data_IF_755350788164
#
_entry.id   IF_755350788164
#
_cell.length_a   1.000
_cell.length_b   1.000
_cell.length_c   1.000
_cell.angle_alpha   90.00
_cell.angle_beta   90.00
_cell.angle_gamma   90.00
#
_symmetry.space_group_name_H-M   'P 1'
#
loop_
_entity.id
_entity.type
_entity.pdbx_description
1 polymer ?
#
# COMPACT_ATOMS: atom_id res chain seq x y z
N UNK A 1 -2.21 5.72 7.50
CA UNK A 1 -0.97 6.58 7.73
C UNK A 1 0.28 6.08 6.83
N UNK A 2 0.18 5.62 5.72
CA UNK A 2 0.87 4.61 4.86
C UNK A 2 1.51 5.92 3.52
N UNK A 3 1.39 7.04 4.00
CA UNK A 3 1.73 8.04 2.83
C UNK A 3 3.46 8.46 3.82
N UNK A 4 4.48 8.86 2.84
CA UNK A 4 5.61 9.21 3.09
C UNK A 4 5.03 10.81 3.56
N UNK A 5 5.46 11.27 4.65
CA UNK A 5 5.30 12.83 5.21
C UNK A 5 6.42 13.45 4.63
N UNK A 6 5.69 14.53 4.41
CA UNK A 6 6.60 16.12 4.42
C UNK A 6 6.04 16.86 6.16
N UNK A 7 7.24 17.55 5.67
CA UNK A 7 7.72 17.92 7.20
C UNK A 7 6.64 19.03 7.87
N UNK A 8 6.30 19.69 7.20
CA UNK A 8 4.96 20.72 7.82
C UNK A 8 3.46 19.22 7.89
N UNK A 9 3.51 18.57 7.51
CA UNK A 9 2.27 17.59 7.47
C UNK A 9 2.58 16.90 9.12
N UNK A 10 3.88 16.61 9.53
CA UNK A 10 4.68 15.78 10.67
C UNK A 10 3.94 16.84 12.26
N UNK A 11 3.38 17.99 12.06
CA UNK A 11 2.61 19.18 13.04
C UNK A 11 1.96 18.38 13.07
N UNK A 12 1.08 17.95 11.93
CA UNK A 12 -0.41 17.62 12.30
C UNK A 12 -0.64 16.37 12.72
N UNK A 13 0.64 15.35 12.54
CA UNK A 13 0.17 13.92 12.68
C UNK A 13 -0.32 13.33 14.26
N UNK A 14 0.33 14.54 15.23
CA UNK A 14 -0.08 14.11 16.69
C UNK A 14 -1.48 13.88 17.10
N UNK A 15 -1.96 15.39 16.51
CA UNK A 15 -3.49 15.07 16.90
C UNK A 15 -4.32 14.19 16.14
N UNK A 16 -3.82 13.39 15.30
CA UNK A 16 -4.44 12.52 14.47
C UNK A 16 -4.17 10.95 15.20
N UNK A 17 -3.03 11.14 15.73
CA UNK A 17 -2.86 9.61 16.66
C UNK A 17 -3.53 10.16 17.53
N UNK A 18 -3.59 11.02 18.21
CA UNK A 18 -4.11 11.24 19.47
C UNK A 18 -5.90 10.55 19.24
N UNK A 19 -6.37 11.23 18.13
CA UNK A 19 -7.98 10.84 17.74
C UNK A 19 -8.02 9.58 17.92
N UNK A 20 -6.81 8.37 17.43
CA UNK A 20 -6.79 7.54 16.81
C UNK A 20 -6.93 6.27 18.51
N UNK A 21 -5.69 7.37 19.04
CA UNK A 21 -5.79 6.50 20.51
C UNK A 21 -7.55 6.49 21.48
N UNK A 22 -7.80 7.66 21.08
CA UNK A 22 -9.36 8.19 21.79
C UNK A 22 -10.20 7.06 21.40
N UNK A 23 -10.65 6.71 20.04
CA UNK A 23 -11.40 5.75 19.37
C UNK A 23 -10.83 4.18 19.30
N UNK A 24 -9.88 4.06 19.94
CA UNK A 24 -9.25 2.60 20.74
C UNK A 24 -9.06 1.81 19.42
N UNK A 25 -8.66 2.53 18.23
CA UNK A 25 -7.95 2.00 16.97
C UNK A 25 -7.14 0.76 17.27
N UNK A 26 -7.38 -0.52 17.15
CA UNK A 26 -6.49 -1.75 17.20
C UNK A 26 -5.29 -1.63 16.63
N UNK A 27 -5.32 -1.57 15.09
CA UNK A 27 -3.96 -1.35 14.35
C UNK A 27 -4.15 0.16 13.23
N UNK A 28 -2.87 0.71 13.07
CA UNK A 28 -2.61 1.72 12.22
C UNK A 28 -1.35 1.31 11.29
N UNK A 29 -1.64 1.10 9.82
CA UNK A 29 -0.88 1.07 8.69
C UNK A 29 0.13 2.59 8.57
N UNK A 30 1.67 2.21 8.55
CA UNK A 30 2.26 3.68 8.83
C UNK A 30 3.43 3.15 7.51
N UNK A 31 4.08 3.95 6.58
CA UNK A 31 4.97 4.05 6.00
C UNK A 31 6.06 5.05 6.29
N UNK A 32 5.77 5.73 7.18
CA UNK A 32 7.17 6.72 7.16
C UNK A 32 7.54 6.58 8.77
N UNK A 33 8.94 6.64 8.71
CA UNK A 33 9.58 6.68 9.71
C UNK A 33 9.40 7.23 10.88
N UNK A 34 9.04 8.74 10.42
CA UNK A 34 9.26 9.60 11.76
C UNK A 34 7.67 9.66 12.39
N UNK A 35 7.03 8.94 11.62
CA UNK A 35 5.91 8.58 12.52
C UNK A 35 6.00 7.23 13.56
N UNK A 36 6.50 6.32 12.72
CA UNK A 36 6.90 5.26 13.58
C UNK A 36 7.42 5.90 14.76
N UNK A 37 8.81 7.02 15.03
CA UNK A 37 9.20 7.86 16.08
C UNK A 37 8.56 8.50 16.95
N UNK A 38 7.55 9.02 16.46
CA UNK A 38 6.43 9.81 17.56
C UNK A 38 5.45 8.84 17.90
N UNK A 39 5.10 7.28 17.20
CA UNK A 39 4.51 6.42 17.95
C UNK A 39 4.84 5.85 19.50
N UNK A 40 6.37 5.45 18.61
CA UNK A 40 6.93 4.86 20.40
C UNK A 40 7.02 5.67 20.94
N UNK A 41 7.78 7.41 20.77
CA UNK A 41 8.30 8.20 21.22
C UNK A 41 7.03 8.50 22.52
N UNK A 42 5.87 9.01 22.66
CA UNK A 42 4.29 8.90 22.79
C UNK A 42 3.63 7.54 23.51
N UNK A 43 4.10 6.31 22.99
CA UNK A 43 3.61 5.20 23.66
C UNK A 43 2.15 5.38 23.96
N UNK A 44 1.38 5.11 22.08
CA UNK A 44 0.22 4.89 21.99
C UNK A 44 0.30 3.44 22.04
N UNK A 45 -1.49 2.95 21.83
CA UNK A 45 -1.90 1.68 22.40
C UNK A 45 -1.84 0.59 21.35
N UNK A 46 -2.02 1.30 20.09
CA UNK A 46 -2.65 0.58 19.15
C UNK A 46 -1.07 -0.44 18.11
N UNK A 47 -1.36 -1.52 17.80
CA UNK A 47 -0.42 -2.12 17.02
C UNK A 47 -0.16 -1.51 15.80
N UNK A 48 1.26 -1.52 15.37
CA UNK A 48 2.01 -0.78 14.00
C UNK A 48 1.82 -1.75 13.42
N UNK A 49 1.50 -1.65 11.18
CA UNK A 49 1.75 -2.32 10.86
C UNK A 49 2.96 -1.57 9.57
N UNK A 50 3.87 -2.30 9.39
CA UNK A 50 4.65 -1.19 8.07
C UNK A 50 4.49 -1.45 6.92
N UNK A 51 4.06 -0.24 6.19
CA UNK A 51 3.96 -0.87 4.64
C UNK A 51 4.80 0.60 3.84
N UNK A 52 5.40 0.57 3.42
CA UNK A 52 6.51 1.24 2.82
C UNK A 52 6.14 1.30 1.15
N UNK A 53 5.25 0.71 0.97
CA UNK A 53 4.57 -0.14 -0.68
C UNK A 53 6.20 -1.08 -1.14
N UNK A 54 6.62 -0.43 -2.58
CA UNK A 54 7.48 -0.75 -3.41
C UNK A 54 8.91 -1.00 -2.26
N UNK A 55 9.04 -0.45 -1.41
CA UNK A 55 10.33 -0.79 -0.58
C UNK A 55 10.54 -1.90 0.52
N UNK A 56 9.09 -2.43 0.84
CA UNK A 56 9.30 -4.11 1.56
C UNK A 56 9.54 -5.33 1.26
N UNK A 57 11.25 -5.51 0.74
CA UNK A 57 11.37 -6.03 -0.22
C UNK A 57 12.38 -7.42 0.55
N UNK A 58 12.48 -7.46 2.09
CA UNK A 58 13.84 -8.41 2.42
C UNK A 58 12.67 -8.61 3.99
N UNK A 59 13.28 -9.88 4.54
CA UNK A 59 12.67 -9.85 5.68
C UNK A 59 14.00 -9.68 6.70
N UNK A 60 14.86 -9.38 6.32
CA UNK A 60 15.97 -8.51 7.58
C UNK A 60 15.39 -7.09 7.56
N UNK A 61 14.80 -6.76 6.70
CA UNK A 61 14.10 -5.06 6.58
C UNK A 61 13.05 -5.21 7.36
N UNK A 62 12.47 -6.32 7.35
CA UNK A 62 11.12 -6.62 8.25
C UNK A 62 11.29 -6.83 9.51
N UNK A 63 12.49 -7.91 9.79
CA UNK A 63 13.03 -7.78 11.21
C UNK A 63 13.33 -6.80 12.11
N UNK A 64 14.45 -5.92 11.19
CA UNK A 64 14.29 -4.35 12.17
C UNK A 64 13.42 -3.62 12.22
N UNK A 65 12.68 -3.53 11.47
CA UNK A 65 10.98 -2.79 12.04
C UNK A 65 10.06 -3.16 12.95
N UNK A 66 10.80 -4.89 12.73
CA UNK A 66 9.81 -5.48 14.62
C UNK A 66 10.88 -5.05 15.30
N UNK A 67 12.00 -5.31 15.05
CA UNK A 67 12.66 -5.20 16.63
C UNK A 67 13.28 -3.77 17.15
N UNK A 68 13.19 -3.19 15.92
CA UNK A 68 13.45 -1.34 16.72
C UNK A 68 12.87 -0.53 16.17
N UNK A 69 11.62 -0.35 15.63
CA UNK A 69 10.36 0.53 15.57
C UNK A 69 9.08 -0.03 16.17
N UNK A 70 9.29 -1.73 16.98
CA UNK A 70 8.03 -1.96 17.67
C UNK A 70 6.90 -2.56 16.12
N UNK A 71 7.23 -2.51 15.27
CA UNK A 71 6.12 -2.85 13.58
C UNK A 71 5.73 -4.16 14.10
N UNK A 72 4.38 -4.69 14.68
CA UNK A 72 3.50 -5.89 14.52
C UNK A 72 3.80 -6.78 13.54
N UNK A 73 3.69 -6.12 12.52
CA UNK A 73 2.89 -6.63 11.19
C UNK A 73 4.02 -5.89 9.81
N UNK A 74 4.05 -6.52 8.84
CA UNK A 74 4.85 -5.75 7.66
C UNK A 74 3.74 -6.25 6.53
N UNK A 75 3.83 -5.17 5.56
CA UNK A 75 3.00 -5.54 4.08
C UNK A 75 4.02 -5.49 2.96
N UNK A 76 3.95 -6.89 2.64
CA UNK A 76 5.25 -6.86 1.24
C UNK A 76 5.09 -6.68 0.22
N UNK A 77 6.08 -5.87 -0.23
CA UNK A 77 5.86 -5.19 -1.92
C UNK A 77 5.88 -6.49 -2.77
N UNK A 78 4.95 -5.71 -3.85
CA UNK A 78 4.35 -6.92 -4.97
C UNK A 78 5.28 -6.70 -6.05
N UNK A 79 6.11 -6.15 -5.62
CA UNK A 79 7.12 -7.13 -6.72
C UNK A 79 8.33 -8.09 -6.16
N UNK A 80 7.98 -8.59 -5.50
CA UNK A 80 9.00 -9.26 -4.89
C UNK A 80 8.63 -10.99 -5.78
N UNK A 81 9.40 -11.50 -6.64
CA UNK A 81 9.55 -13.03 -7.25
C UNK A 81 9.13 -14.18 -6.15
N UNK A 82 8.04 -14.58 -6.21
CA UNK A 82 7.54 -16.13 -5.46
C UNK A 82 8.82 -16.67 -5.47
N UNK A 83 9.48 -17.19 -6.05
CA UNK A 83 11.00 -17.95 -5.72
C UNK A 83 11.75 -17.41 -4.33
N UNK A 84 11.20 -15.87 -4.17
CA UNK A 84 12.16 -15.26 -2.86
C UNK A 84 10.60 -14.99 -1.84
N UNK A 85 9.77 -14.78 -1.96
CA UNK A 85 8.74 -14.57 -1.29
C UNK A 85 8.63 -15.57 -0.77
N UNK A 86 8.32 -16.96 -0.98
CA UNK A 86 8.25 -18.15 -0.51
C UNK A 86 9.41 -18.77 0.38
N UNK A 87 10.64 -18.41 0.43
CA UNK A 87 11.67 -18.34 1.18
C UNK A 87 11.64 -17.19 2.38
N UNK A 88 10.63 -16.36 2.33
CA UNK A 88 11.07 -14.92 3.38
C UNK A 88 10.40 -15.83 4.75
N UNK A 89 9.54 -16.56 4.52
CA UNK A 89 8.76 -17.08 5.93
C UNK A 89 9.59 -17.53 7.19
N UNK A 90 10.59 -18.33 6.61
CA UNK A 90 11.62 -19.14 7.31
C UNK A 90 12.60 -18.51 8.05
N UNK A 91 12.86 -16.74 8.08
CA UNK A 91 13.76 -16.04 8.44
C UNK A 91 12.56 -14.98 9.15
N UNK A 92 11.56 -14.35 8.85
CA UNK A 92 10.89 -13.66 9.18
C UNK A 92 10.30 -13.71 10.82
N UNK A 93 10.48 -12.85 11.93
CA UNK A 93 10.25 -12.57 12.86
C UNK A 93 8.74 -12.45 13.45
N UNK A 94 8.12 -11.25 12.22
CA UNK A 94 6.96 -11.17 12.64
C UNK A 94 5.93 -11.40 11.07
N UNK A 95 4.43 -11.22 11.64
CA UNK A 95 3.89 -11.37 10.33
C UNK A 95 3.96 -10.87 9.02
N UNK A 96 3.68 -11.29 7.75
CA UNK A 96 3.73 -10.46 6.40
C UNK A 96 2.28 -10.72 6.36
N UNK A 97 1.63 -9.70 5.47
CA UNK A 97 1.00 -9.42 4.62
C UNK A 97 1.19 -9.38 3.04
N UNK A 98 0.50 -9.79 2.27
CA UNK A 98 0.81 -9.89 1.05
C UNK A 98 -1.00 -9.20 0.54
N UNK A 99 -0.58 -8.42 -0.68
CA UNK A 99 -1.50 -8.11 -1.67
C UNK A 99 -1.89 -9.48 -2.27
N UNK A 100 -3.33 -9.78 -2.30
CA UNK A 100 -3.70 -10.86 -3.27
C UNK A 100 -4.66 -10.55 -4.23
N UNK A 101 -5.73 -9.30 -4.16
CA UNK A 101 -6.30 -8.28 -4.93
C UNK A 101 -5.94 -7.27 -4.89
N UNK A 102 -6.34 -6.33 -5.97
CA UNK A 102 -6.62 -4.75 -6.08
C UNK A 102 -5.61 -4.23 -6.82
N UNK A 103 -5.45 -3.28 -7.21
CA UNK A 103 -4.63 -1.88 -8.13
C UNK A 103 -3.32 -2.27 -7.80
N UNK A 104 -2.38 -2.18 -8.71
CA UNK A 104 -0.58 -2.54 -8.34
C UNK A 104 -0.22 -1.09 -8.70
N UNK A 105 -0.32 -0.45 -7.60
CA UNK A 105 0.83 1.28 -7.47
C UNK A 105 2.22 0.65 -8.21
N UNK A 106 2.50 0.72 -9.58
CA UNK A 106 4.13 0.71 -10.05
C UNK A 106 4.72 1.99 -10.59
N UNK A 107 4.18 3.32 -9.91
CA UNK A 107 5.23 4.48 -9.63
C UNK A 107 4.03 5.06 -9.10
N UNK A 108 5.48 5.74 -8.26
CA UNK A 108 5.03 7.32 -7.46
C UNK A 108 5.84 8.51 -7.44
N UNK A 109 5.44 9.09 -7.55
CA UNK A 109 6.49 10.49 -6.92
C UNK A 109 5.88 11.94 -6.72
N UNK A 110 6.50 12.00 -5.75
CA UNK A 110 5.74 13.46 -4.84
C UNK A 110 5.92 14.40 -5.69
N UNK A 111 6.75 14.69 -7.20
CA UNK A 111 5.81 15.83 -7.87
C UNK A 111 5.01 16.02 -8.12
N UNK A 112 4.45 16.94 -8.66
CA UNK A 112 3.29 17.22 -9.37
C UNK A 112 3.70 17.20 -10.78
N UNK A 113 3.82 15.32 -11.44
CA UNK A 113 4.01 15.52 -12.84
C UNK A 113 2.37 15.79 -13.26
N UNK A 114 1.56 15.67 -13.21
CA UNK A 114 0.24 15.90 -14.31
C UNK A 114 0.02 17.58 -14.43
N UNK A 115 0.17 18.28 -13.24
CA UNK A 115 0.07 19.56 -13.22
C UNK A 115 1.34 20.47 -14.08
N UNK A 116 2.26 19.77 -13.81
CA UNK A 116 3.60 20.13 -14.72
C UNK A 116 3.55 19.70 -16.29
N UNK A 117 3.11 18.84 -16.62
CA UNK A 117 2.32 18.26 -18.01
C UNK A 117 1.53 19.35 -18.44
N UNK A 118 0.82 19.92 -17.56
CA UNK A 118 -0.32 20.08 -18.48
C UNK A 118 0.06 22.52 -18.42
N UNK A 119 1.02 22.36 -17.33
CA UNK A 119 1.93 23.94 -17.39
C UNK A 119 2.57 23.78 -18.65
N UNK A 120 3.21 22.98 -18.82
CA UNK A 120 3.99 22.68 -20.32
C UNK A 120 3.36 22.84 -21.37
N UNK A 121 2.12 22.00 -21.39
CA UNK A 121 1.18 21.83 -22.61
C UNK A 121 0.65 22.99 -23.03
N UNK A 122 0.29 23.89 -21.51
CA UNK A 122 -0.46 25.18 -21.74
C UNK A 122 -2.44 24.64 -21.96
N UNK A 123 -2.27 23.40 -21.47
CA UNK A 123 -3.64 23.00 -21.63
C UNK A 123 -4.53 22.70 -19.89
N UNK A 124 -5.46 23.31 -20.10
CA UNK A 124 -5.99 23.93 -18.82
C UNK A 124 -6.58 22.72 -17.37
N UNK A 125 -5.66 23.13 -16.19
CA UNK A 125 -5.35 21.89 -15.50
C UNK A 125 -6.94 21.26 -14.47
N UNK A 126 -8.17 22.01 -14.87
CA UNK A 126 -9.33 21.37 -14.17
C UNK A 126 -9.44 19.73 -14.75
N UNK A 127 -8.43 19.09 -15.64
CA UNK A 127 -8.30 17.73 -15.84
C UNK A 127 -7.61 16.85 -14.82
N UNK A 128 -6.31 17.92 -14.25
CA UNK A 128 -5.70 16.85 -13.55
C UNK A 128 -6.12 16.46 -11.88
N UNK A 129 -7.58 16.58 -11.74
CA UNK A 129 -7.78 16.38 -10.99
C UNK A 129 -8.72 15.36 -11.14
N UNK A 130 -8.77 14.79 -12.10
CA UNK A 130 -10.13 13.38 -12.72
C UNK A 130 -9.04 12.22 -11.98
N UNK A 131 -9.93 11.49 -11.78
CA UNK A 131 -8.90 10.08 -11.27
C UNK A 131 -9.42 9.33 -12.44
N UNK A 132 -9.73 9.49 -13.70
CA UNK A 132 -10.23 8.87 -14.98
C UNK A 132 -9.17 8.80 -15.92
N UNK A 133 -7.62 9.27 -15.71
CA UNK A 133 -7.20 9.76 -16.86
C UNK A 133 -5.90 8.46 -16.88
N UNK A 134 -5.40 8.18 -17.76
CA UNK A 134 -4.44 6.76 -17.99
C UNK A 134 -3.22 7.78 -18.63
N UNK A 135 -2.36 6.45 -18.46
CA UNK A 135 -1.46 6.73 -19.44
C UNK A 135 -1.38 5.08 -21.07
N UNK A 136 -1.26 5.15 -22.03
CA UNK A 136 -0.69 4.39 -22.81
C UNK A 136 0.52 4.41 -23.71
N UNK A 137 1.22 3.38 -23.65
CA UNK A 137 2.44 3.65 -24.44
C UNK A 137 1.86 3.89 -26.04
N UNK A 138 3.21 4.64 -26.20
CA UNK A 138 3.27 4.66 -27.57
C UNK A 138 3.20 3.36 -28.93
N UNK A 139 3.65 2.70 -28.34
CA UNK A 139 4.16 0.67 -29.18
C UNK A 139 2.73 0.06 -28.55
N UNK A 140 1.45 0.33 -27.33
CA UNK A 140 0.53 -0.35 -27.44
C UNK A 140 -0.31 0.55 -26.56
N UNK A 141 -1.17 1.01 -28.06
CA UNK A 141 -2.13 2.65 -27.42
C UNK A 141 -3.41 2.09 -26.50
N UNK A 142 -3.42 0.28 -26.14
CA UNK A 142 -4.71 -0.20 -25.72
C UNK A 142 -4.20 -0.51 -24.34
N UNK A 143 -3.16 -0.17 -23.89
CA UNK A 143 -2.27 0.10 -22.28
C UNK A 143 -3.02 1.13 -21.98
N UNK A 144 -3.42 0.30 -20.69
CA UNK A 144 -4.20 1.83 -19.72
C UNK A 144 -3.79 2.05 -18.27
N UNK A 145 -2.74 2.82 -18.22
CA UNK A 145 -1.92 2.72 -16.79
C UNK A 145 -2.89 3.89 -15.86
N UNK A 146 -3.43 3.72 -15.17
CA UNK A 146 -4.17 4.51 -14.82
C UNK A 146 -3.67 5.49 -13.95
N UNK A 147 -3.51 7.21 -13.73
CA UNK A 147 -3.00 7.96 -12.72
C UNK A 147 -3.62 9.12 -12.53
N UNK A 148 -3.25 9.15 -11.49
CA UNK A 148 -3.98 10.20 -10.61
C UNK A 148 -3.23 11.67 -9.51
N UNK A 149 -2.96 12.24 -9.27
CA UNK A 149 -2.53 13.41 -8.50
C UNK A 149 -3.27 13.98 -7.22
N UNK A 150 -2.42 13.64 -6.49
CA UNK A 150 -3.07 14.18 -4.83
C UNK A 150 -2.29 14.84 -4.34
N UNK A 151 -2.61 15.56 -3.07
CA UNK A 151 -1.30 16.09 -2.00
C UNK A 151 -0.18 15.11 -1.95
N UNK A 152 0.01 14.21 -1.98
CA UNK A 152 0.95 13.14 -1.81
C UNK A 152 1.84 13.19 -2.69
N UNK A 153 1.40 13.30 -4.22
CA UNK A 153 1.83 13.21 -5.32
C UNK A 153 1.14 12.46 -6.76
N UNK A 154 2.49 12.05 -7.92
CA UNK A 154 1.60 11.49 -8.26
C UNK A 154 1.55 10.31 -7.81
N UNK A 155 0.78 9.03 -8.53
CA UNK A 155 0.52 7.53 -8.48
C UNK A 155 0.00 7.42 -10.00
N UNK A 156 0.71 6.54 -10.29
CA UNK A 156 0.73 5.33 -12.07
C UNK A 156 0.33 3.97 -10.89
N UNK A 157 -0.82 3.38 -12.05
CA UNK A 157 -1.15 2.11 -11.53
C UNK A 157 -0.67 1.35 -12.56
N UNK A 158 -0.82 -0.33 -12.25
CA UNK A 158 -0.77 -1.48 -13.24
C UNK A 158 -2.07 -1.16 -14.36
N UNK A 159 -1.68 -1.76 -15.25
CA UNK A 159 -3.05 -2.03 -16.53
C UNK A 159 -4.01 -2.84 -16.16
N UNK A 160 -3.56 -3.49 -14.96
CA UNK A 160 -4.58 -4.67 -14.65
C UNK A 160 -4.60 -4.89 -13.06
N UNK A 161 -5.72 -5.11 -12.24
CA UNK A 161 -5.55 -5.51 -10.61
C UNK A 161 -4.97 -6.62 -11.01
N UNK A 162 -4.21 -6.98 -9.59
CA UNK A 162 -4.01 -7.91 -9.33
C UNK A 162 -5.35 -8.83 -8.85
N UNK A 163 -4.71 -10.00 -9.27
CA UNK A 163 -6.02 -11.72 -8.71
C UNK A 163 -4.86 -12.62 -8.51
N UNK A 164 -4.72 -12.80 -7.33
CA UNK A 164 -3.74 -14.09 -6.67
C UNK A 164 -4.71 -15.69 -6.28
N UNK A 165 -5.86 -15.04 -6.41
CA UNK A 165 -7.16 -16.19 -5.93
C UNK A 165 -6.91 -17.82 -6.17
N UNK A 166 -6.34 -17.94 -7.50
CA UNK A 166 -5.55 -19.26 -8.01
C UNK A 166 -4.32 -19.55 -7.15
N UNK A 167 -3.80 -18.74 -6.33
CA UNK A 167 -2.34 -18.88 -5.53
C UNK A 167 -2.69 -19.22 -3.92
N UNK A 168 -4.17 -18.60 -3.81
CA UNK A 168 -4.01 -19.19 -2.13
C UNK A 168 -3.62 -20.08 -1.44
N UNK A 169 -3.48 -21.46 -2.11
CA UNK A 169 -3.42 -22.42 -1.36
C UNK A 169 -2.05 -22.29 -1.10
N UNK A 170 -0.94 -22.21 -2.49
CA UNK A 170 0.32 -21.87 -2.48
C UNK A 170 1.44 -20.85 -1.36
N UNK A 171 0.16 -19.92 -1.50
CA UNK A 171 0.58 -19.25 -0.27
C UNK A 171 0.20 -19.43 1.38
N UNK A 172 -0.85 -20.39 1.52
CA UNK A 172 -0.95 -20.65 2.82
C UNK A 172 0.62 -21.75 2.82
N UNK A 173 0.16 -22.57 2.11
CA UNK A 173 1.67 -23.45 2.11
C UNK A 173 3.06 -23.17 2.72
N UNK A 174 3.27 -21.45 1.98
CA UNK A 174 4.29 -21.23 2.59
C UNK A 174 4.11 -20.43 3.69
N UNK A 175 2.81 -20.13 4.22
CA UNK A 175 2.97 -19.56 6.13
C UNK A 175 1.82 -18.28 5.84
N UNK A 176 1.99 -17.57 4.55
CA UNK A 176 1.16 -16.29 3.79
C UNK A 176 -0.29 -16.72 4.61
N UNK A 177 -0.55 -16.03 5.85
CA UNK A 177 -2.18 -16.50 5.69
C UNK A 177 -2.71 -14.51 6.12
N UNK A 178 -1.97 -13.70 6.04
CA UNK A 178 -2.97 -12.39 6.20
C UNK A 178 -2.47 -11.87 4.79
N UNK A 179 -4.02 -11.61 4.18
CA UNK A 179 -4.35 -11.24 3.08
C UNK A 179 -4.81 -10.17 2.50
N UNK A 180 -4.21 -8.68 2.19
CA UNK A 180 -4.48 -7.73 1.66
C UNK A 180 -5.34 -7.79 0.76
N UNK A 181 -6.55 -6.89 0.64
CA UNK A 181 -7.48 -6.81 -0.14
C UNK A 181 -7.69 -5.02 -0.76
N UNK A 182 -7.70 -4.74 -1.66
CA UNK A 182 -7.71 -3.19 -2.33
C UNK A 182 -8.45 -2.92 -3.02
N UNK A 183 -9.80 -2.15 -3.39
CA UNK A 183 -11.17 -1.89 -3.63
C UNK A 183 -11.05 -0.35 -4.33
N UNK A 184 -9.36 0.53 -4.67
CA UNK A 184 -9.28 1.33 -5.40
C UNK A 184 -10.13 1.83 -6.55
N UNK A 185 -9.86 0.51 -7.64
CA UNK A 185 -11.02 0.72 -9.16
C UNK A 185 -12.24 -0.16 -8.55
N UNK A 186 -12.13 -0.74 -7.95
CA UNK A 186 -13.59 -1.36 -8.03
C UNK A 186 -14.15 -1.39 -6.38
N UNK A 187 -15.20 -0.33 -6.36
CA UNK A 187 -15.64 0.07 -5.37
C UNK A 187 -17.02 -0.31 -5.59
N UNK A 188 -17.70 -0.31 -3.81
CA UNK A 188 -18.98 -0.66 -3.70
C UNK A 188 -19.13 -1.90 -3.80
N UNK A 189 -20.39 -2.26 -4.01
CA UNK A 189 -20.69 -3.77 -3.88
C UNK A 189 -19.52 -5.02 -4.83
N UNK A 190 -19.11 -4.42 -5.75
CA UNK A 190 -18.33 -5.43 -6.43
C UNK A 190 -17.33 -6.20 -5.67
N UNK A 191 -17.20 -4.59 -5.03
CA UNK A 191 -15.39 -5.05 -4.25
C UNK A 191 -16.21 -6.15 -2.60
N UNK A 192 -17.43 -5.86 -2.22
CA UNK A 192 -17.86 -7.01 -0.99
C UNK A 192 -18.05 -8.25 -2.09
N UNK A 193 -18.30 -8.42 -2.87
CA UNK A 193 -18.65 -9.87 -3.22
C UNK A 193 -17.05 -10.22 -3.44
N UNK A 194 -16.42 -9.80 -4.22
CA UNK A 194 -14.95 -10.31 -4.63
C UNK A 194 -14.37 -10.62 -2.80
N UNK A 195 -14.59 -9.55 -2.03
CA UNK A 195 -14.06 -9.78 -0.36
C UNK A 195 -14.91 -11.13 -0.09
N UNK A 196 -15.81 -11.63 -0.13
CA UNK A 196 -16.56 -12.93 0.32
C UNK A 196 -16.32 -13.77 -0.37
N UNK A 197 -15.71 -14.02 -1.86
CA UNK A 197 -15.19 -14.83 -2.67
C UNK A 197 -13.82 -15.63 -1.84
N UNK A 198 -13.12 -14.40 -1.17
CA UNK A 198 -11.67 -14.22 -0.82
C UNK A 198 -12.02 -14.76 0.62
N UNK A 199 -13.22 -14.63 1.45
CA UNK A 199 -13.60 -15.07 2.91
C UNK A 199 -14.12 -16.53 2.67
N UNK A 200 -14.45 -17.13 1.46
CA UNK A 200 -15.16 -18.43 1.38
C UNK A 200 -13.74 -19.34 0.67
N UNK A 201 -13.18 -18.82 0.20
CA UNK A 201 -11.81 -19.64 -0.05
C UNK A 201 -10.97 -19.84 1.02
N UNK A 202 -10.91 -18.70 1.98
CA UNK A 202 -10.31 -19.20 3.27
C UNK A 202 -10.91 -20.19 4.28
N UNK A 203 -12.22 -20.69 4.22
CA UNK A 203 -12.47 -21.55 4.47
C UNK A 203 -12.49 -23.16 4.22
N UNK A 204 -11.85 -23.34 3.17
CA UNK A 204 -11.51 -24.52 2.10
C UNK A 204 -10.22 -25.26 2.87
#
# INVERSE_FOLDING_TARGET
>A
VNALMHQDMMDRIKPFLDFLEEIKTDYITIGDAGVFYVVNRDGYSFKTIYDASTMVTSSRQINFWGQKAGASEAVLAREIPSAELFKMPEILEIPAEVLVYGASVIHHSKRPLLQNYYNFTHIDDEKTRKRDLFLAEPSDPESHYSIFEDNHGTHIFANNDLDLMTKLTELVEHGFTHWKLEGLYTPGQNFVEIAKLFIQARSL
#
